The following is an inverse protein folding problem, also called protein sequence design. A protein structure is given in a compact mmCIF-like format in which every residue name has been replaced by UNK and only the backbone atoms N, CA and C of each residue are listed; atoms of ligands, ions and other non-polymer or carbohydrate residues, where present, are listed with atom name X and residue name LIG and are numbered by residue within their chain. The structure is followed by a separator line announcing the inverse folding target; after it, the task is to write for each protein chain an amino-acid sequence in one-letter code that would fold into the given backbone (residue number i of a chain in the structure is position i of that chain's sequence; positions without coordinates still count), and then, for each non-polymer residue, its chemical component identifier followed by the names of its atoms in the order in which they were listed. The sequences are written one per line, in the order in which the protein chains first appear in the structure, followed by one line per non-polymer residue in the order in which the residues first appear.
data_IF_211223259383
#
_entry.id   IF_211223259383
#
_cell.length_a   1.000
_cell.length_b   1.000
_cell.length_c   1.000
_cell.angle_alpha   90.00
_cell.angle_beta   90.00
_cell.angle_gamma   90.00
#
_symmetry.space_group_name_H-M   'P 1'
#
loop_
_entity.id
_entity.type
_entity.pdbx_description
1 polymer ?
#
# COMPACT_ATOMS: atom_id res chain seq x y z
N UNK A 1 53.85 -39.47 7.73
CA UNK A 1 52.96 -38.96 6.58
C UNK A 1 51.50 -39.06 6.77
N UNK A 2 51.07 -39.84 7.46
CA UNK A 2 49.63 -40.19 7.59
C UNK A 2 48.95 -39.65 8.59
N UNK A 3 49.64 -39.54 9.71
CA UNK A 3 49.35 -38.74 10.94
C UNK A 3 49.15 -37.36 10.45
N UNK A 4 50.10 -36.42 9.58
CA UNK A 4 50.03 -35.17 9.34
C UNK A 4 48.53 -35.08 8.36
N UNK A 5 48.41 -35.80 7.84
CA UNK A 5 46.93 -35.85 6.87
C UNK A 5 45.76 -36.55 7.72
N UNK A 6 45.88 -36.87 8.45
CA UNK A 6 45.06 -37.05 9.62
C UNK A 6 44.63 -35.81 10.43
N UNK A 7 45.56 -35.08 10.75
CA UNK A 7 44.91 -34.27 11.82
C UNK A 7 44.58 -32.92 10.65
N UNK A 8 45.41 -33.09 9.08
CA UNK A 8 44.25 -31.73 8.84
C UNK A 8 42.95 -32.24 8.16
N UNK A 9 42.69 -34.04 8.06
CA UNK A 9 41.77 -33.84 7.77
C UNK A 9 40.61 -33.15 8.87
N UNK A 10 40.67 -33.48 10.02
CA UNK A 10 40.16 -33.31 10.74
C UNK A 10 39.91 -32.18 11.18
N UNK A 11 40.90 -30.98 10.94
CA UNK A 11 40.61 -29.76 11.01
C UNK A 11 39.89 -29.20 10.04
N UNK A 12 40.09 -29.84 8.84
CA UNK A 12 38.87 -29.28 7.40
C UNK A 12 37.89 -29.99 7.87
N UNK A 13 37.14 -30.65 8.73
CA UNK A 13 36.18 -30.67 8.98
C UNK A 13 35.67 -29.96 10.35
N UNK A 14 36.17 -29.60 11.30
CA UNK A 14 36.15 -28.37 12.14
C UNK A 14 35.60 -27.35 11.63
N UNK A 15 36.63 -27.03 10.44
CA UNK A 15 36.43 -25.72 10.03
C UNK A 15 35.00 -25.34 9.01
N UNK A 16 34.90 -26.91 8.27
CA UNK A 16 33.71 -26.62 7.47
C UNK A 16 32.57 -26.86 8.98
N UNK A 17 32.54 -27.02 9.50
CA UNK A 17 31.42 -27.45 10.88
C UNK A 17 31.06 -26.04 11.20
N UNK A 18 32.23 -25.29 11.59
CA UNK A 18 32.49 -24.16 12.34
C UNK A 18 31.38 -23.40 11.36
N UNK A 19 32.26 -23.08 9.87
CA UNK A 19 31.72 -22.24 8.66
C UNK A 19 30.08 -22.25 8.95
N UNK A 20 29.30 -23.66 8.72
CA UNK A 20 28.06 -24.08 9.06
C UNK A 20 27.05 -23.62 10.21
N UNK A 21 27.92 -23.50 11.25
CA UNK A 21 27.27 -22.85 12.41
C UNK A 21 26.71 -21.65 12.26
N UNK A 22 28.32 -21.09 11.49
CA UNK A 22 28.05 -19.13 11.68
C UNK A 22 26.97 -18.94 10.86
N UNK A 23 27.22 -19.86 9.24
CA UNK A 23 25.72 -19.17 8.68
C UNK A 23 24.53 -19.30 8.68
N UNK A 24 24.46 -20.48 9.86
CA UNK A 24 22.63 -20.99 10.42
C UNK A 24 22.55 -20.27 11.52
N UNK A 25 23.52 -19.56 11.98
CA UNK A 25 23.49 -18.43 13.26
C UNK A 25 22.84 -16.94 12.87
N UNK A 26 23.81 -16.83 11.52
CA UNK A 26 23.46 -15.36 10.85
C UNK A 26 21.93 -15.62 10.29
N UNK A 27 21.43 -16.94 8.81
CA UNK A 27 20.23 -17.15 9.28
C UNK A 27 18.80 -16.86 10.26
N UNK A 28 19.30 -17.56 11.24
CA UNK A 28 18.42 -17.47 12.26
C UNK A 28 17.96 -16.46 12.49
N UNK A 29 18.88 -15.00 13.06
CA UNK A 29 18.99 -14.27 13.37
C UNK A 29 18.10 -13.08 12.47
N UNK A 30 18.59 -12.89 11.31
CA UNK A 30 17.75 -12.42 10.45
C UNK A 30 16.26 -12.82 10.40
N UNK A 31 16.22 -14.25 10.38
CA UNK A 31 14.84 -14.71 10.31
C UNK A 31 13.96 -13.91 11.33
N UNK A 32 14.60 -13.83 12.56
CA UNK A 32 13.66 -13.21 13.71
C UNK A 32 13.74 -12.17 13.44
N UNK A 33 14.52 -11.27 13.28
CA UNK A 33 14.25 -9.71 12.70
C UNK A 33 13.22 -9.45 11.91
N UNK A 34 13.05 -10.30 10.78
CA UNK A 34 11.67 -10.30 9.58
C UNK A 34 10.86 -10.84 10.15
N UNK A 35 10.64 -11.64 10.62
CA UNK A 35 8.89 -12.23 11.21
C UNK A 35 8.97 -13.08 12.65
N UNK A 36 10.29 -13.34 13.17
CA UNK A 36 9.98 -13.85 14.86
C UNK A 36 9.78 -13.59 15.52
N UNK A 37 9.11 -12.11 15.48
CA UNK A 37 8.47 -11.35 16.60
C UNK A 37 7.22 -10.30 16.47
N UNK A 38 6.29 -10.00 17.11
CA UNK A 38 5.34 -9.02 17.02
C UNK A 38 6.28 -7.42 16.38
N UNK A 39 7.40 -7.19 16.66
CA UNK A 39 8.02 -6.09 16.73
C UNK A 39 8.85 -6.19 15.52
N UNK A 40 8.89 -7.41 15.10
CA UNK A 40 9.81 -7.74 13.78
C UNK A 40 8.88 -7.14 12.52
N UNK A 41 10.03 -6.39 11.42
CA UNK A 41 9.91 -6.31 10.22
C UNK A 41 8.43 -6.08 9.43
N UNK A 42 7.97 -7.29 9.71
CA UNK A 42 6.61 -7.78 8.98
C UNK A 42 5.86 -7.84 9.62
N UNK A 43 5.83 -7.95 10.95
CA UNK A 43 5.43 -7.24 12.09
C UNK A 43 4.27 -6.09 12.22
N UNK A 44 5.34 -4.84 12.06
CA UNK A 44 5.26 -3.56 11.70
C UNK A 44 5.18 -3.25 10.30
N UNK A 45 4.97 -4.13 9.48
CA UNK A 45 4.34 -4.05 7.84
C UNK A 45 2.83 -4.15 8.40
N UNK A 46 2.41 -5.06 8.80
CA UNK A 46 1.46 -5.92 9.06
C UNK A 46 0.41 -4.88 9.84
N UNK A 47 1.01 -3.95 10.82
CA UNK A 47 -0.04 -3.06 11.78
C UNK A 47 -0.25 -1.67 10.99
N UNK A 48 0.93 -1.62 9.94
CA UNK A 48 1.10 -0.30 9.17
C UNK A 48 -0.05 -0.21 8.29
N UNK A 49 -0.13 -1.59 7.55
CA UNK A 49 -1.25 -1.97 6.46
C UNK A 49 -2.16 -2.09 6.81
N UNK A 50 -2.47 -2.44 8.01
CA UNK A 50 -4.14 -2.42 8.68
C UNK A 50 -4.40 -1.16 8.82
N UNK A 51 -3.49 -0.21 9.53
CA UNK A 51 -4.02 0.99 9.85
C UNK A 51 -4.39 2.07 8.45
N UNK A 52 -3.60 1.50 7.73
CA UNK A 52 -3.83 2.46 6.60
C UNK A 52 -5.11 1.51 5.87
N UNK A 53 -5.53 0.80 6.00
CA UNK A 53 -6.78 -0.07 5.35
C UNK A 53 -8.07 0.74 6.09
N UNK A 54 -8.00 0.85 7.57
CA UNK A 54 -9.12 1.37 8.34
C UNK A 54 -9.17 2.20 7.73
N UNK A 55 -8.33 3.43 8.11
CA UNK A 55 -8.32 5.01 7.62
C UNK A 55 -8.61 4.94 5.88
N UNK A 56 -8.25 4.26 5.13
CA UNK A 56 -8.41 4.45 4.31
C UNK A 56 -9.90 3.85 3.31
N UNK A 57 -10.40 2.85 4.05
CA UNK A 57 -11.66 1.65 3.85
C UNK A 57 -12.88 2.81 3.18
N UNK A 58 -13.05 3.86 3.62
CA UNK A 58 -13.99 4.62 3.36
C UNK A 58 -14.06 5.67 2.54
N UNK A 59 -13.00 5.75 1.74
CA UNK A 59 -12.30 6.34 0.87
C UNK A 59 -13.44 5.71 -0.73
N UNK A 60 -13.45 4.70 -1.01
CA UNK A 60 -14.21 4.50 -2.19
C UNK A 60 -15.79 4.80 -2.14
N UNK A 61 -16.36 4.76 -0.72
CA UNK A 61 -17.94 5.14 -0.49
C UNK A 61 -17.55 6.72 -0.67
N UNK A 62 -17.03 7.80 -0.06
CA UNK A 62 -16.94 9.18 -0.28
C UNK A 62 -16.56 9.59 -1.74
N UNK A 63 -15.77 9.20 -2.38
CA UNK A 63 -15.50 9.19 -3.36
C UNK A 63 -17.12 9.24 -4.41
N UNK A 64 -17.28 7.95 -4.72
CA UNK A 64 -18.56 7.55 -4.90
C UNK A 64 -19.79 8.82 -5.03
N UNK A 65 -19.77 8.87 -3.64
CA UNK A 65 -21.07 10.15 -3.34
C UNK A 65 -20.58 11.14 -3.42
N UNK A 66 -19.42 11.66 -3.84
CA UNK A 66 -19.05 13.10 -3.93
C UNK A 66 -19.08 12.62 -5.86
N UNK A 67 -18.72 11.98 -6.30
CA UNK A 67 -19.30 12.32 -7.59
C UNK A 67 -20.69 12.19 -8.64
N UNK A 68 -21.15 11.46 -7.87
CA UNK A 68 -22.60 11.68 -7.93
C UNK A 68 -23.34 13.08 -7.47
N UNK A 69 -22.77 13.26 -6.15
CA UNK A 69 -23.34 14.70 -5.89
C UNK A 69 -22.66 15.95 -6.96
N UNK A 70 -21.73 15.64 -7.13
CA UNK A 70 -20.71 16.67 -7.97
C UNK A 70 -21.74 16.54 -9.49
N UNK A 71 -22.07 15.39 -10.35
CA UNK A 71 -22.67 15.26 -11.26
C UNK A 71 -24.17 15.60 -10.83
N UNK A 72 -24.83 15.50 -10.07
CA UNK A 72 -26.11 16.37 -9.81
C UNK A 72 -26.13 17.70 -9.77
N UNK A 73 -25.34 18.10 -8.85
CA UNK A 73 -24.97 19.88 -9.60
C UNK A 73 -24.87 20.48 -10.66
N UNK A 74 -24.03 19.44 -11.49
CA UNK A 74 -23.58 20.26 -12.88
C UNK A 74 -24.85 19.74 -13.56
N UNK A 75 -25.73 18.66 -13.85
CA UNK A 75 -26.91 18.71 -14.21
C UNK A 75 -27.92 19.49 -13.94
N UNK A 76 -27.83 19.97 -12.41
CA UNK A 76 -28.89 21.24 -12.12
C UNK A 76 -28.45 22.50 -12.86
N UNK A 77 -27.20 23.14 -12.84
CA UNK A 77 -26.64 24.06 -13.00
C UNK A 77 -26.44 24.21 -15.13
N UNK A 78 -26.85 22.94 -15.61
CA UNK A 78 -27.30 22.67 -17.11
C UNK A 78 -29.05 23.29 -17.38
N UNK A 79 -29.38 22.95 -16.60
CA UNK A 79 -30.79 23.31 -16.50
C UNK A 79 -31.07 24.87 -15.99
N UNK A 80 -30.47 25.47 -15.13
CA UNK A 80 -30.60 26.93 -14.76
C UNK A 80 -30.09 27.65 -16.06
N UNK A 81 -29.10 26.81 -17.05
CA UNK A 81 -28.58 27.86 -18.05
C UNK A 81 -29.60 28.12 -19.12
N UNK A 82 -30.37 26.97 -19.33
CA UNK A 82 -31.24 27.07 -20.28
C UNK A 82 -32.45 27.33 -19.86
N UNK A 83 -33.12 27.57 -18.79
CA UNK A 83 -33.74 28.59 -18.24
C UNK A 83 -33.43 29.99 -18.47
N UNK A 84 -32.44 30.20 -17.96
CA UNK A 84 -31.96 31.98 -18.36
C UNK A 84 -31.93 31.98 -19.68
N UNK A 85 -31.38 31.65 -20.60
CA UNK A 85 -31.48 31.56 -22.13
C UNK A 85 -32.77 31.95 -22.66
N UNK A 86 -33.73 30.63 -22.23
CA UNK A 86 -35.09 31.23 -22.70
C UNK A 86 -35.58 32.01 -22.21
N UNK A 87 -35.45 32.81 -20.72
CA UNK A 87 -35.94 33.96 -20.39
C UNK A 87 -35.51 35.03 -20.99
N UNK A 88 -34.22 35.27 -21.45
CA UNK A 88 -33.36 36.19 -22.10
C UNK A 88 -34.32 36.45 -23.59
N UNK A 89 -34.51 34.86 -24.07
CA UNK A 89 -35.13 35.34 -25.64
C UNK A 89 -36.92 35.92 -25.77
N UNK A 90 -37.34 35.27 -24.29
CA UNK A 90 -38.62 35.62 -24.33
C UNK A 90 -38.71 37.22 -23.89
N UNK A 91 -37.51 37.73 -23.27
CA UNK A 91 -37.70 39.04 -22.50
C UNK A 91 -37.32 40.08 -24.24
N UNK A 92 -36.39 39.21 -24.45
CA UNK A 92 -36.17 40.20 -26.08
C UNK A 92 -37.28 39.93 -27.09
N UNK A 93 -38.25 39.15 -27.19
CA UNK A 93 -38.83 38.71 -28.26
C UNK A 93 -40.48 39.83 -27.65
N UNK A 94 -40.49 40.10 -26.40
CA UNK A 94 -41.32 40.97 -25.91
C UNK A 94 -41.10 42.36 -25.86
N UNK A 95 -39.82 42.69 -26.54
CA UNK A 95 -39.41 44.31 -26.29
C UNK A 95 -39.93 44.82 -27.90
N UNK A 96 -39.49 43.87 -28.79
CA UNK A 96 -39.95 43.35 -30.28
C UNK A 96 -41.42 43.95 -30.19
N UNK A 97 -41.97 43.53 -29.59
CA UNK A 97 -43.68 43.79 -29.85
C UNK A 97 -44.09 45.45 -29.64
#
# INVERSE_FOLDING_TARGET
MYTLLMVLTVLLVLLFVGALLYFVAGIHRLLVDIGGTGVSFLGKLRMGLRAIETETGHLPVQVTRLNTTLTNIGAGLKVVNTNLEGTIQNALQQKNV
#
